data_IF_938605301188
#
_entry.id   IF_938605301188
#
_cell.length_a   1.000
_cell.length_b   1.000
_cell.length_c   1.000
_cell.angle_alpha   90.00
_cell.angle_beta   90.00
_cell.angle_gamma   90.00
#
_symmetry.space_group_name_H-M   'P 1'
#
loop_
_entity.id
_entity.type
_entity.pdbx_description
1 polymer ?
#
# COMPACT_ATOMS: atom_id res chain seq x y z
N UNK A 1 -18.96 16.67 -0.82
CA UNK A 1 -18.05 16.37 -2.14
C UNK A 1 -18.96 15.63 -3.02
N UNK A 2 -18.85 15.79 -4.09
CA UNK A 2 -19.31 15.33 -5.67
C UNK A 2 -18.46 13.99 -5.53
N UNK A 3 -19.57 13.04 -5.41
CA UNK A 3 -18.63 11.45 -5.66
C UNK A 3 -17.76 11.40 -7.37
N UNK A 4 -16.94 10.79 -6.95
CA UNK A 4 -15.94 10.56 -8.33
C UNK A 4 -16.62 10.32 -9.76
N UNK A 5 -17.56 9.97 -9.37
CA UNK A 5 -18.60 9.64 -10.55
C UNK A 5 -18.93 10.29 -11.42
N UNK A 6 -19.68 11.30 -10.88
CA UNK A 6 -20.01 12.65 -10.49
C UNK A 6 -19.29 13.53 -11.43
N UNK A 7 -17.76 13.97 -11.09
CA UNK A 7 -16.96 14.64 -11.58
C UNK A 7 -16.63 13.72 -12.84
N UNK A 8 -16.49 12.21 -13.39
CA UNK A 8 -16.45 12.07 -13.88
C UNK A 8 -17.28 12.31 -15.23
N UNK A 9 -18.60 12.32 -14.97
CA UNK A 9 -19.47 12.16 -16.17
C UNK A 9 -19.61 14.00 -16.14
N UNK A 10 -19.38 14.94 -15.42
CA UNK A 10 -19.47 16.34 -15.91
C UNK A 10 -18.05 16.49 -16.86
N UNK A 11 -16.80 15.93 -16.69
CA UNK A 11 -15.76 15.76 -17.52
C UNK A 11 -15.99 15.68 -18.74
N UNK A 12 -16.47 14.31 -18.90
CA UNK A 12 -17.22 13.68 -20.34
C UNK A 12 -17.89 14.84 -20.61
N UNK A 13 -18.97 15.37 -19.81
CA UNK A 13 -19.90 16.17 -21.21
C UNK A 13 -19.41 17.81 -21.44
N UNK A 14 -18.01 17.99 -20.40
CA UNK A 14 -17.12 19.03 -21.43
C UNK A 14 -16.08 18.87 -22.26
N UNK A 15 -15.94 17.51 -22.88
CA UNK A 15 -14.84 17.19 -23.72
C UNK A 15 -14.83 18.24 -25.08
N UNK A 16 -16.25 19.17 -25.24
CA UNK A 16 -15.81 20.17 -26.29
C UNK A 16 -15.54 21.56 -25.98
N UNK A 17 -14.92 21.51 -24.95
CA UNK A 17 -14.45 22.54 -24.25
C UNK A 17 -12.74 22.49 -24.21
N UNK A 18 -12.45 21.34 -24.52
CA UNK A 18 -10.82 20.87 -24.62
C UNK A 18 -10.00 21.79 -25.25
N UNK A 19 -8.89 22.62 -23.96
CA UNK A 19 -8.18 23.34 -24.94
C UNK A 19 -7.38 22.74 -25.73
N UNK A 20 -7.25 22.57 -27.45
CA UNK A 20 -6.19 22.25 -27.80
C UNK A 20 -4.42 22.44 -27.50
N UNK A 21 -4.58 23.38 -27.08
CA UNK A 21 -3.18 23.37 -26.76
C UNK A 21 -2.85 23.06 -25.43
N UNK A 22 -3.09 23.38 -24.25
CA UNK A 22 -3.35 22.23 -23.16
C UNK A 22 -3.22 20.66 -23.61
N UNK A 23 -4.07 20.16 -24.76
CA UNK A 23 -4.26 18.87 -24.95
C UNK A 23 -2.94 18.25 -25.52
N UNK A 24 -2.27 19.29 -26.88
CA UNK A 24 -0.81 19.03 -27.43
C UNK A 24 0.14 19.29 -26.41
N UNK A 25 0.36 19.93 -25.48
CA UNK A 25 1.28 19.99 -24.63
C UNK A 25 1.00 18.80 -23.62
N UNK A 26 0.08 18.41 -23.13
CA UNK A 26 0.51 17.13 -22.38
C UNK A 26 0.73 15.98 -23.26
N UNK A 27 0.03 15.78 -24.82
CA UNK A 27 0.53 14.49 -25.26
C UNK A 27 2.10 14.57 -25.75
N UNK A 28 2.49 16.20 -26.01
CA UNK A 28 4.14 15.79 -25.78
C UNK A 28 4.69 15.59 -24.86
N UNK A 29 4.69 15.87 -23.47
CA UNK A 29 4.60 15.76 -22.23
C UNK A 29 4.88 14.13 -22.31
N UNK A 30 3.77 13.51 -22.25
CA UNK A 30 3.55 12.03 -22.27
C UNK A 30 4.79 11.33 -22.98
N UNK A 31 4.80 12.41 -24.69
CA UNK A 31 5.81 11.44 -25.70
C UNK A 31 7.29 11.13 -25.25
N UNK A 32 7.01 12.54 -24.59
CA UNK A 32 8.89 12.55 -23.81
C UNK A 32 9.28 11.73 -22.97
N UNK A 33 8.18 11.93 -21.83
CA UNK A 33 8.36 10.57 -20.52
C UNK A 33 8.66 9.45 -21.30
N UNK A 34 7.58 9.01 -21.83
CA UNK A 34 7.73 7.39 -22.48
C UNK A 34 8.52 7.38 -23.49
N UNK A 35 8.92 7.89 -24.14
CA UNK A 35 9.91 7.83 -25.00
C UNK A 35 10.99 7.73 -24.68
N UNK A 36 11.88 8.79 -23.89
CA UNK A 36 13.17 8.27 -22.71
C UNK A 36 13.15 7.05 -22.16
N UNK A 37 11.69 6.92 -21.26
CA UNK A 37 11.97 5.53 -20.70
C UNK A 37 12.24 4.39 -21.71
N UNK A 38 11.91 4.28 -23.08
CA UNK A 38 12.09 3.21 -24.03
C UNK A 38 13.27 3.34 -24.40
N UNK A 39 14.00 4.71 -24.45
CA UNK A 39 15.76 5.06 -24.99
C UNK A 39 16.83 4.40 -23.98
N UNK A 40 16.46 4.67 -22.80
CA UNK A 40 17.20 4.60 -21.68
C UNK A 40 16.73 4.65 -20.50
N UNK A 41 16.67 3.87 -19.45
CA UNK A 41 16.18 4.14 -18.21
C UNK A 41 16.75 5.25 -17.01
N UNK A 42 18.12 5.02 -18.42
CA UNK A 42 19.06 6.33 -17.31
C UNK A 42 18.47 7.75 -17.19
N UNK A 43 17.94 8.12 -18.30
CA UNK A 43 17.60 9.06 -19.13
C UNK A 43 16.31 10.43 -18.22
N UNK A 44 16.20 11.46 -17.15
CA UNK A 44 15.20 11.78 -16.73
C UNK A 44 14.10 12.69 -16.99
N UNK A 45 13.68 11.59 -18.10
CA UNK A 45 12.14 12.15 -18.93
C UNK A 45 11.07 12.84 -18.22
N UNK A 46 10.77 12.60 -17.43
CA UNK A 46 10.08 13.45 -16.73
C UNK A 46 10.79 15.42 -16.32
N UNK A 47 11.97 15.24 -15.83
CA UNK A 47 12.87 16.29 -15.71
C UNK A 47 12.94 17.34 -17.04
N UNK A 48 13.40 16.25 -17.84
CA UNK A 48 13.35 17.10 -19.43
C UNK A 48 12.05 17.20 -20.03
N UNK A 49 11.13 16.35 -19.84
CA UNK A 49 9.98 17.32 -20.17
C UNK A 49 9.16 18.67 -19.54
N UNK A 50 9.40 18.42 -18.05
CA UNK A 50 9.36 19.55 -17.01
C UNK A 50 10.01 20.65 -17.85
N UNK A 51 11.32 21.17 -17.77
CA UNK A 51 12.26 21.81 -18.11
C UNK A 51 11.63 22.49 -19.98
N UNK A 52 11.31 21.55 -20.52
CA UNK A 52 11.27 21.61 -22.42
C UNK A 52 9.60 22.48 -21.82
N UNK A 53 9.29 22.03 -21.21
CA UNK A 53 7.74 22.79 -20.86
C UNK A 53 7.67 23.81 -20.68
N UNK A 54 8.56 24.07 -19.67
CA UNK A 54 8.68 25.48 -19.20
C UNK A 54 9.21 26.58 -20.33
N UNK A 55 10.56 26.28 -20.44
CA UNK A 55 11.15 27.29 -21.90
C UNK A 55 10.23 27.03 -22.76
N UNK A 56 9.36 25.92 -23.18
CA UNK A 56 8.50 26.03 -24.45
C UNK A 56 7.43 27.28 -24.36
N UNK A 57 6.60 26.94 -22.89
CA UNK A 57 5.82 27.89 -22.26
C UNK A 57 5.79 29.56 -22.01
N UNK A 58 7.25 30.09 -21.96
CA UNK A 58 8.14 31.12 -21.82
C UNK A 58 8.20 31.41 -23.41
N UNK A 59 8.64 30.93 -24.09
CA UNK A 59 9.33 31.32 -25.31
C UNK A 59 8.08 31.51 -25.91
N UNK A 60 7.00 31.00 -26.12
CA UNK A 60 5.75 30.54 -27.27
C UNK A 60 4.39 31.42 -26.36
N UNK A 61 4.78 31.98 -25.52
CA UNK A 61 3.85 32.57 -24.34
C UNK A 61 2.51 31.98 -24.04
N UNK A 62 2.42 30.66 -23.71
CA UNK A 62 1.59 29.86 -23.74
C UNK A 62 0.38 30.19 -22.60
N UNK A 63 0.95 30.90 -21.74
CA UNK A 63 0.48 31.41 -20.28
C UNK A 63 -1.21 32.52 -20.62
N UNK A 64 -0.78 32.68 -22.13
CA UNK A 64 -1.83 33.89 -23.10
C UNK A 64 -3.21 32.42 -23.70
N UNK A 65 -2.88 31.17 -23.79
CA UNK A 65 -3.41 30.04 -24.20
C UNK A 65 -4.00 29.38 -23.14
N UNK A 66 -3.28 28.85 -22.48
CA UNK A 66 -3.48 27.90 -20.85
C UNK A 66 -3.05 28.57 -19.94
N UNK A 67 -3.66 27.83 -18.95
CA UNK A 67 -3.76 28.05 -17.36
C UNK A 67 -1.81 27.84 -17.00
N UNK A 68 -1.51 28.20 -16.89
CA UNK A 68 0.13 28.32 -15.93
C UNK A 68 0.15 28.49 -14.13
N UNK A 69 1.40 28.08 -13.49
CA UNK A 69 0.63 28.18 -12.66
C UNK A 69 1.01 29.41 -11.93
N UNK A 70 1.70 30.46 -12.55
CA UNK A 70 1.55 31.87 -12.14
C UNK A 70 2.51 31.90 -11.16
N UNK A 71 2.34 33.18 -10.26
CA UNK A 71 2.88 33.29 -9.38
C UNK A 71 3.39 32.44 -8.08
N UNK A 72 4.75 31.56 -7.76
CA UNK A 72 5.05 30.91 -6.64
C UNK A 72 5.68 32.17 -5.59
N UNK A 73 4.92 31.72 -4.24
CA UNK A 73 5.94 32.06 -3.12
C UNK A 73 7.18 31.51 -3.07
N UNK A 74 7.99 32.57 -3.49
CA UNK A 74 9.66 32.19 -2.96
C UNK A 74 10.09 32.55 -1.56
N UNK A 75 11.21 31.27 -0.99
CA UNK A 75 11.30 31.75 0.17
C UNK A 75 11.91 30.68 1.05
N UNK A 76 11.95 30.72 2.49
CA UNK A 76 12.10 29.50 3.19
C UNK A 76 10.92 29.36 3.73
N UNK A 77 10.49 27.78 4.10
CA UNK A 77 8.93 27.87 4.65
C UNK A 77 9.02 28.85 5.99
N UNK A 78 7.39 29.35 6.20
CA UNK A 78 7.43 29.63 7.39
C UNK A 78 6.68 28.40 8.76
N UNK A 79 7.87 28.42 9.40
CA UNK A 79 7.52 27.57 10.61
C UNK A 79 6.35 28.21 11.17
N UNK A 80 5.56 27.68 11.60
CA UNK A 80 4.29 28.07 12.17
C UNK A 80 2.99 27.00 12.33
N UNK A 81 2.28 27.19 12.96
CA UNK A 81 0.63 26.82 13.52
C UNK A 81 0.06 27.01 12.75
N UNK A 82 -1.13 25.94 11.81
CA UNK A 82 -1.61 26.43 11.12
C UNK A 82 -2.78 27.34 11.94
N UNK A 83 -3.26 28.63 10.65
CA UNK A 83 -3.82 30.00 11.21
C UNK A 83 -5.54 29.40 11.10
N UNK A 84 -5.86 28.50 11.68
CA UNK A 84 -7.41 27.74 11.96
C UNK A 84 -7.82 28.28 12.72
N UNK A 85 -9.01 28.89 13.08
CA UNK A 85 -10.39 28.19 14.22
C UNK A 85 -10.94 27.19 14.67
N UNK A 86 -9.51 26.67 15.29
CA UNK A 86 -9.85 25.18 16.05
C UNK A 86 -11.22 25.29 16.75
N UNK A 87 -12.02 24.16 16.24
CA UNK A 87 -13.47 24.26 17.07
C UNK A 87 -13.28 22.12 17.29
N UNK A 88 -14.75 21.81 17.97
CA UNK A 88 -14.44 20.58 17.92
C UNK A 88 -15.53 19.87 16.78
N UNK A 89 -16.06 20.80 16.08
CA UNK A 89 -16.74 20.22 14.48
C UNK A 89 -15.43 20.00 13.32
N UNK A 90 -14.13 20.81 13.36
CA UNK A 90 -13.29 21.11 12.97
C UNK A 90 -12.50 19.59 13.34
N UNK A 91 -11.80 19.50 14.23
CA UNK A 91 -11.35 18.63 14.77
C UNK A 91 -11.94 17.47 14.35
N UNK A 92 -13.31 17.15 15.03
CA UNK A 92 -14.30 15.91 14.45
C UNK A 92 -13.98 15.48 12.58
N UNK A 93 -13.93 16.52 11.80
CA UNK A 93 -13.83 15.90 10.25
C UNK A 93 -12.25 15.86 10.29
N UNK A 94 -11.67 16.42 10.37
CA UNK A 94 -9.77 16.46 10.51
C UNK A 94 -9.66 14.76 11.14
N UNK A 95 -9.73 14.46 11.89
CA UNK A 95 -9.55 12.68 12.61
C UNK A 95 -9.70 11.82 11.66
N UNK A 96 -10.69 11.70 10.99
CA UNK A 96 -10.78 10.43 10.31
C UNK A 96 -10.12 10.19 8.71
N UNK A 97 -10.05 11.50 8.52
CA UNK A 97 -8.62 11.81 7.33
C UNK A 97 -7.10 11.43 8.24
N UNK A 98 -6.59 11.73 9.02
CA UNK A 98 -5.90 12.01 9.61
C UNK A 98 -5.01 10.43 9.68
N UNK A 99 -6.30 10.37 10.69
CA UNK A 99 -6.24 8.26 11.08
C UNK A 99 -5.98 7.70 9.54
N UNK A 100 -6.51 7.71 8.54
CA UNK A 100 -6.39 7.21 6.85
C UNK A 100 -5.36 7.08 6.50
N UNK A 101 -4.50 8.75 6.67
CA UNK A 101 -3.27 8.73 5.92
C UNK A 101 -2.46 8.12 6.86
N UNK A 102 -2.50 8.09 8.87
CA UNK A 102 -1.39 7.31 9.66
C UNK A 102 -1.41 5.99 8.77
N UNK A 103 -2.52 5.13 8.85
CA UNK A 103 -3.06 3.85 8.37
C UNK A 103 -1.89 3.60 7.03
N UNK A 104 -2.15 4.76 6.40
CA UNK A 104 -1.34 4.47 4.95
C UNK A 104 0.38 4.53 4.82
N UNK A 105 0.20 5.69 5.47
CA UNK A 105 1.89 5.92 5.87
C UNK A 105 2.84 4.92 6.59
N UNK A 106 1.94 3.99 7.88
CA UNK A 106 2.17 3.09 8.43
C UNK A 106 3.04 2.13 7.69
N UNK A 107 1.83 1.66 6.29
CA UNK A 107 1.88 0.28 6.28
C UNK A 107 2.59 0.37 5.31
N UNK A 108 3.05 1.75 4.31
CA UNK A 108 3.33 1.72 3.02
C UNK A 108 5.14 1.51 3.50
N UNK A 109 5.32 2.64 4.59
CA UNK A 109 6.78 2.70 5.00
C UNK A 109 7.64 1.29 5.88
N UNK A 110 6.75 1.09 6.70
CA UNK A 110 6.86 -0.47 7.35
C UNK A 110 7.08 -1.47 6.24
N UNK A 111 6.50 -1.64 4.92
CA UNK A 111 6.44 -2.48 3.72
C UNK A 111 7.64 -2.20 3.30
N UNK A 112 8.32 -0.96 2.77
CA UNK A 112 9.59 -0.67 1.87
C UNK A 112 10.35 -0.74 2.98
N UNK A 113 10.46 -0.59 3.88
CA UNK A 113 11.71 -0.73 5.12
C UNK A 113 11.75 -2.38 5.07
N UNK A 114 11.17 -3.16 5.53
CA UNK A 114 11.57 -4.73 5.37
C UNK A 114 11.72 -5.10 4.18
N UNK A 115 11.06 -4.81 3.01
CA UNK A 115 11.42 -5.52 1.83
C UNK A 115 12.89 -4.76 1.36
N UNK A 116 13.22 -3.98 1.26
CA UNK A 116 14.98 -3.27 1.17
C UNK A 116 16.24 -3.51 1.94
N UNK A 117 15.60 -3.67 3.38
CA UNK A 117 15.82 -4.64 4.18
C UNK A 117 16.36 -5.83 4.02
N UNK A 118 15.32 -7.07 3.86
CA UNK A 118 15.40 -8.47 3.14
C UNK A 118 16.16 -8.10 2.00
N UNK A 119 16.32 -7.13 1.20
CA UNK A 119 17.15 -6.99 -0.15
C UNK A 119 18.54 -7.35 -0.35
N UNK A 120 18.75 -6.32 1.34
CA UNK A 120 20.24 -5.77 1.24
C UNK A 120 21.45 -6.57 2.69
N UNK A 121 19.96 -7.82 3.60
CA UNK A 121 20.31 -8.37 4.18
C UNK A 121 20.94 -7.33 5.58
N UNK A 122 20.08 -6.46 5.61
CA UNK A 122 20.29 -5.55 6.88
C UNK A 122 19.70 -5.60 7.88
N UNK A 123 20.21 -5.44 9.24
CA UNK A 123 19.39 -5.38 9.96
C UNK A 123 18.64 -3.83 10.57
N UNK A 124 17.52 -4.00 10.50
CA UNK A 124 16.55 -2.45 10.92
C UNK A 124 15.74 -2.71 11.91
N UNK A 125 15.43 -1.46 12.48
CA UNK A 125 14.80 -1.65 14.01
C UNK A 125 13.28 -0.69 13.36
N UNK A 126 12.17 -1.46 12.98
CA UNK A 126 11.19 -0.74 12.78
C UNK A 126 10.65 0.50 13.75
N UNK A 127 10.63 0.39 15.21
CA UNK A 127 10.06 1.39 16.03
C UNK A 127 11.22 2.66 15.17
N UNK A 128 12.95 2.52 15.77
CA UNK A 128 13.46 3.63 14.89
C UNK A 128 12.92 4.31 13.72
N UNK A 129 12.45 3.82 12.90
CA UNK A 129 12.06 4.27 11.24
C UNK A 129 10.82 4.99 11.58
N UNK A 130 9.66 4.41 12.51
CA UNK A 130 8.55 4.90 12.67
C UNK A 130 8.54 6.35 13.65
N UNK A 131 9.64 6.65 14.59
CA UNK A 131 10.05 7.64 15.82
C UNK A 131 10.54 8.84 14.58
N UNK A 132 11.56 8.56 13.50
CA UNK A 132 12.15 8.79 12.49
C UNK A 132 10.82 9.50 11.54
N UNK A 133 10.24 9.57 10.94
CA UNK A 133 8.87 9.02 10.69
C UNK A 133 7.98 10.15 11.34
N UNK A 134 7.70 9.95 12.40
CA UNK A 134 7.00 10.82 13.20
C UNK A 134 7.72 12.10 13.04
N UNK A 135 8.93 12.45 13.39
CA UNK A 135 9.44 13.79 13.90
C UNK A 135 9.52 14.34 12.34
N UNK A 136 9.61 13.50 10.72
CA UNK A 136 9.92 14.06 9.72
C UNK A 136 8.22 14.85 9.57
N UNK A 137 7.09 14.53 9.81
CA UNK A 137 5.75 14.75 9.82
C UNK A 137 5.81 15.57 10.50
N UNK A 138 5.90 15.94 11.98
CA UNK A 138 5.69 17.26 12.95
C UNK A 138 6.68 18.08 12.03
N UNK A 139 7.86 18.05 11.76
CA UNK A 139 8.47 18.78 10.93
C UNK A 139 7.98 19.75 9.59
N UNK A 140 7.23 18.65 8.68
CA UNK A 140 6.62 18.71 7.72
C UNK A 140 4.95 19.68 8.22
N UNK A 141 4.42 19.25 8.79
CA UNK A 141 3.36 19.95 9.70
C UNK A 141 3.39 21.37 9.86
N UNK A 142 4.58 21.67 10.53
CA UNK A 142 5.03 22.75 11.53
C UNK A 142 5.28 24.02 9.84
N UNK A 143 5.86 23.39 9.07
CA UNK A 143 6.60 23.81 7.72
C UNK A 143 5.28 24.27 6.74
N UNK A 144 4.00 23.84 7.25
CA UNK A 144 2.97 23.87 6.37
C UNK A 144 2.39 23.00 4.98
N UNK A 145 4.06 21.98 5.01
CA UNK A 145 3.58 21.15 3.62
C UNK A 145 2.78 20.09 4.18
N UNK A 146 2.54 19.25 2.86
CA UNK A 146 2.12 17.94 3.15
C UNK A 146 2.98 16.47 3.78
N UNK A 147 1.91 16.12 4.27
CA UNK A 147 2.44 14.45 4.79
C UNK A 147 3.44 13.89 4.49
N UNK A 148 4.65 13.05 4.71
CA UNK A 148 5.75 12.36 4.14
C UNK A 148 5.70 10.94 4.81
N UNK A 149 5.81 10.08 3.56
CA UNK A 149 6.18 8.77 3.74
C UNK A 149 6.96 7.87 3.04
N UNK A 150 7.41 7.01 3.68
CA UNK A 150 8.32 6.15 2.81
C UNK A 150 7.60 5.59 1.47
N UNK A 151 7.82 5.86 0.11
CA UNK A 151 7.67 5.98 -1.10
C UNK A 151 8.33 4.38 -1.62
N UNK A 152 7.71 3.33 -1.59
CA UNK A 152 8.27 2.31 -2.75
C UNK A 152 9.04 2.84 -3.83
N UNK A 153 7.73 3.70 -4.72
CA UNK A 153 8.63 3.99 -5.97
C UNK A 153 9.91 4.85 -5.91
N UNK A 154 9.45 5.73 -5.28
CA UNK A 154 11.26 6.75 -5.09
C UNK A 154 12.04 6.46 -4.20
N UNK A 155 11.70 5.17 -3.43
CA UNK A 155 13.12 4.42 -3.09
C UNK A 155 13.52 3.60 -3.60
N UNK A 156 12.90 2.84 -4.79
CA UNK A 156 13.22 2.17 -6.07
C UNK A 156 13.97 2.66 -6.92
N UNK A 157 13.52 4.09 -7.55
CA UNK A 157 14.35 5.36 -8.17
C UNK A 157 15.55 5.24 -7.54
N UNK A 158 15.83 5.43 -6.36
CA UNK A 158 17.19 5.68 -5.45
C UNK A 158 18.19 4.88 -5.44
N UNK A 159 17.46 3.76 -5.27
CA UNK A 159 18.20 2.38 -5.41
C UNK A 159 18.23 1.91 -6.75
N UNK A 160 18.09 2.00 -7.81
CA UNK A 160 18.17 1.79 -9.44
C UNK A 160 19.37 2.79 -9.74
N UNK A 161 19.45 4.45 -8.92
CA UNK A 161 20.16 4.93 -9.71
C UNK A 161 21.88 4.65 -8.70
N UNK A 162 22.02 3.81 -7.89
CA UNK A 162 23.01 3.29 -6.83
C UNK A 162 22.90 4.11 -5.72
N UNK A 163 21.77 4.78 -5.49
CA UNK A 163 21.82 5.54 -3.99
C UNK A 163 21.86 4.27 -2.79
N UNK A 164 22.62 4.67 -1.76
CA UNK A 164 22.76 3.59 -0.82
C UNK A 164 22.69 4.07 0.57
N UNK A 165 22.72 5.73 1.16
CA UNK A 165 23.44 6.70 1.97
C UNK A 165 21.72 7.50 1.99
N UNK A 166 21.43 7.96 3.05
CA UNK A 166 21.13 9.10 3.77
C UNK A 166 21.36 10.52 2.96
N UNK A 167 22.21 10.21 2.61
CA UNK A 167 22.96 11.63 1.84
C UNK A 167 22.29 12.23 0.55
N UNK A 168 21.96 11.00 0.11
CA UNK A 168 21.11 11.38 -1.30
C UNK A 168 20.02 12.07 -1.16
N UNK A 169 18.89 11.96 -0.03
CA UNK A 169 18.12 12.89 0.50
C UNK A 169 18.39 13.83 1.02
N UNK A 170 19.40 14.37 1.84
CA UNK A 170 20.11 15.47 2.01
C UNK A 170 20.28 16.91 1.14
N UNK A 171 20.72 15.98 -0.20
CA UNK A 171 21.06 16.56 -1.58
C UNK A 171 19.99 17.35 -2.29
N UNK A 172 19.06 15.89 -1.92
CA UNK A 172 17.52 16.04 -2.70
C UNK A 172 16.88 17.58 -2.11
N UNK A 173 16.85 17.33 -0.45
CA UNK A 173 16.61 18.85 0.49
C UNK A 173 17.41 20.03 0.02
N UNK A 174 18.52 19.83 -0.60
CA UNK A 174 19.22 21.19 -0.56
C UNK A 174 18.98 21.50 -2.16
N UNK A 175 19.03 20.77 -2.95
CA UNK A 175 18.42 20.95 -4.51
C UNK A 175 16.74 21.60 -4.54
N UNK A 176 16.03 21.09 -3.28
CA UNK A 176 14.56 21.41 -3.09
C UNK A 176 14.82 22.92 -2.47
N UNK A 177 15.60 23.10 -1.96
CA UNK A 177 15.77 24.30 -1.40
C UNK A 177 16.44 25.89 -2.12
N UNK A 178 17.56 25.28 -2.96
CA UNK A 178 17.63 25.91 -4.06
C UNK A 178 16.50 26.26 -4.95
N UNK A 179 15.96 25.33 -5.46
CA UNK A 179 14.94 25.96 -6.04
C UNK A 179 13.64 26.87 -5.61
N UNK A 180 13.71 26.71 -4.29
CA UNK A 180 12.61 27.39 -3.92
C UNK A 180 13.41 28.97 -3.60
N UNK A 181 14.58 28.98 -3.51
CA UNK A 181 14.99 30.56 -3.45
C UNK A 181 15.48 31.08 -4.60
N UNK A 182 15.75 30.42 -5.61
CA UNK A 182 16.18 30.63 -6.92
C UNK A 182 15.29 30.62 -8.21
N UNK A 183 14.86 29.15 -8.19
CA UNK A 183 13.74 29.07 -9.66
C UNK A 183 12.33 28.97 -9.51
N UNK A 184 12.04 29.61 -8.31
CA UNK A 184 10.12 29.66 -8.12
C UNK A 184 9.62 31.00 -9.58
N UNK A 185 10.81 31.80 -9.97
CA UNK A 185 10.07 32.19 -10.96
C UNK A 185 10.57 31.37 -12.45
N UNK A 186 11.16 31.20 -12.65
CA UNK A 186 10.49 30.28 -14.42
C UNK A 186 9.70 29.04 -14.10
N UNK A 187 8.89 28.64 -12.37
CA UNK A 187 7.92 27.62 -12.47
C UNK A 187 7.17 28.15 -12.58
N UNK A 188 6.90 30.01 -12.62
CA UNK A 188 5.50 30.30 -12.80
C UNK A 188 5.11 29.63 -14.10
N UNK A 189 5.57 29.99 -15.08
CA UNK A 189 5.55 29.86 -16.71
C UNK A 189 5.40 28.38 -17.08
N UNK A 190 5.21 27.08 -15.97
CA UNK A 190 4.71 25.93 -16.13
C UNK A 190 3.67 25.54 -16.50
N UNK A 191 3.12 25.14 -17.61
CA UNK A 191 1.68 24.64 -17.73
C UNK A 191 1.46 23.61 -16.81
N UNK A 192 0.14 23.88 -16.05
CA UNK A 192 -1.12 23.08 -15.20
C UNK A 192 -1.21 21.81 -15.85
N UNK A 193 -1.12 21.46 -17.55
CA UNK A 193 -1.51 20.35 -18.11
C UNK A 193 0.01 19.28 -17.88
N UNK A 194 1.61 19.92 -17.94
CA UNK A 194 2.27 18.94 -17.61
C UNK A 194 1.89 18.19 -15.99
N UNK A 195 1.79 19.31 -15.20
CA UNK A 195 1.45 18.37 -13.60
C UNK A 195 0.50 16.86 -13.79
N UNK A 196 -0.27 17.68 -14.75
CA UNK A 196 -1.98 16.42 -14.81
C UNK A 196 -1.06 15.28 -15.81
N UNK A 197 -0.32 15.60 -16.57
CA UNK A 197 0.32 14.47 -17.20
C UNK A 197 1.22 13.81 -16.64
N UNK A 198 2.50 14.14 -15.49
CA UNK A 198 2.93 13.43 -14.97
C UNK A 198 2.19 12.31 -14.37
N UNK A 199 1.09 13.04 -13.34
CA UNK A 199 -0.06 12.75 -12.61
C UNK A 199 -0.16 11.69 -13.12
N UNK A 200 -1.36 11.23 -14.00
CA UNK A 200 -1.85 10.45 -15.36
C UNK A 200 -0.02 9.47 -15.06
N UNK A 201 0.76 9.77 -15.53
CA UNK A 201 1.59 8.25 -15.74
C UNK A 201 1.91 8.05 -14.43
N UNK A 202 2.08 8.43 -13.46
CA UNK A 202 2.17 7.77 -11.90
C UNK A 202 0.70 6.98 -11.48
N UNK A 203 -0.70 7.76 -12.71
CA UNK A 203 -1.65 6.65 -11.93
C UNK A 203 -1.58 5.47 -12.59
N UNK A 204 -1.33 5.63 -13.95
CA UNK A 204 -0.67 4.31 -14.66
C UNK A 204 0.08 3.25 -13.87
N UNK A 205 1.35 4.06 -13.70
CA UNK A 205 2.31 3.43 -13.26
C UNK A 205 2.01 2.61 -11.94
N UNK A 206 1.00 3.31 -11.20
CA UNK A 206 0.55 2.75 -9.87
C UNK A 206 -0.31 1.04 -9.77
N UNK A 207 -0.72 0.87 -11.16
CA UNK A 207 -1.69 -0.01 -11.66
C UNK A 207 -1.11 -1.17 -12.05
N UNK A 208 -0.80 -2.37 -10.51
CA UNK A 208 -0.45 -3.34 -10.42
C UNK A 208 -0.98 -4.42 -10.97
N UNK A 209 -1.41 -4.77 -12.47
CA UNK A 209 -2.10 -5.90 -12.83
C UNK A 209 -1.35 -7.23 -12.74
N UNK A 210 0.27 -7.14 -12.41
CA UNK A 210 1.19 -8.44 -12.19
C UNK A 210 0.92 -8.88 -11.07
N UNK A 211 0.74 -7.94 -9.50
CA UNK A 211 0.57 -8.16 -8.62
C UNK A 211 -1.10 -9.08 -8.36
N UNK A 212 -2.10 -7.76 -8.62
CA UNK A 212 -3.10 -8.25 -8.67
C UNK A 212 -3.56 -10.27 -9.30
N UNK A 213 -2.84 -10.54 -10.20
CA UNK A 213 -2.80 -11.78 -11.52
C UNK A 213 -2.40 -12.45 -9.61
N UNK A 214 -1.00 -12.10 -9.47
CA UNK A 214 -0.30 -13.01 -8.34
C UNK A 214 -1.23 -13.13 -7.04
N UNK A 215 -1.85 -12.20 -6.32
CA UNK A 215 -2.74 -12.83 -5.94
C UNK A 215 -3.70 -13.68 -5.94
N UNK A 216 -4.22 -12.91 -6.89
CA UNK A 216 -5.76 -14.14 -7.48
C UNK A 216 -5.23 -15.43 -7.36
N UNK A 217 -3.83 -15.91 -7.99
CA UNK A 217 -3.80 -17.50 -8.63
C UNK A 217 -2.63 -18.01 -7.51
N UNK A 218 -2.92 -17.11 -6.26
CA UNK A 218 -2.07 -17.54 -4.40
C UNK A 218 -3.31 -17.87 -3.79
N UNK A 219 -4.29 -16.92 -3.48
CA UNK A 219 -5.39 -16.73 -2.32
C UNK A 219 -6.43 -15.82 -3.07
N UNK A 220 -7.30 -16.48 -3.67
CA UNK A 220 -8.72 -15.82 -4.14
C UNK A 220 -9.43 -14.70 -2.64
N UNK A 221 -9.20 -15.51 -1.50
CA UNK A 221 -10.08 -14.51 -0.91
C UNK A 221 -9.52 -12.90 -0.68
N UNK A 222 -8.10 -12.85 -0.59
CA UNK A 222 -7.18 -12.11 -0.36
C UNK A 222 -7.10 -11.16 -1.85
N UNK A 223 -7.38 -11.60 -2.70
CA UNK A 223 -7.98 -11.02 -4.28
C UNK A 223 -9.25 -9.90 -3.99
N UNK A 224 -10.33 -11.08 -3.96
CA UNK A 224 -11.32 -10.09 -3.62
C UNK A 224 -11.49 -9.20 -2.33
N UNK A 225 -10.71 -9.08 -1.56
CA UNK A 225 -10.69 -8.15 -0.32
C UNK A 225 -9.93 -7.16 -1.04
N UNK A 226 -9.29 -7.02 -2.10
CA UNK A 226 -7.99 -5.96 -2.70
C UNK A 226 -9.06 -5.30 -4.02
N UNK A 227 -9.69 -6.33 -4.37
CA UNK A 227 -10.56 -5.71 -5.84
C UNK A 227 -11.80 -4.85 -4.78
N UNK A 228 -12.33 -5.07 -3.56
CA UNK A 228 -13.55 -4.66 -3.69
C UNK A 228 -13.05 -3.38 -2.74
N UNK A 229 -11.82 -3.14 -1.73
CA UNK A 229 -11.51 -2.04 -1.75
C UNK A 229 -11.04 -1.38 -3.07
N UNK A 230 -10.30 -1.28 -3.93
CA UNK A 230 -9.75 -0.76 -4.79
C UNK A 230 -10.87 -0.01 -5.37
N UNK A 231 -11.90 -0.79 -5.69
CA UNK A 231 -13.85 -0.44 -6.32
C UNK A 231 -14.01 0.50 -5.59
N UNK A 232 -14.09 0.51 -4.00
CA UNK A 232 -14.19 1.69 -3.24
C UNK A 232 -13.84 2.60 -3.02
N UNK A 233 -12.04 2.62 -3.21
CA UNK A 233 -11.70 3.98 -3.53
C UNK A 233 -11.77 4.95 -4.19
N UNK A 234 -11.86 3.72 -5.78
CA UNK A 234 -12.23 4.52 -7.01
C UNK A 234 -13.02 5.21 -7.07
N UNK A 235 -14.29 4.76 -6.43
CA UNK A 235 -15.49 4.96 -6.39
C UNK A 235 -16.31 5.92 -5.23
N UNK A 236 -16.30 6.02 -4.28
CA UNK A 236 -16.63 6.35 -3.14
C UNK A 236 -15.37 7.07 -1.87
N UNK A 237 -14.54 6.46 -2.21
CA UNK A 237 -13.41 7.55 -1.71
C UNK A 237 -12.25 6.87 -0.87
N UNK A 238 -10.97 7.35 -0.63
CA UNK A 238 -9.70 6.81 -0.02
C UNK A 238 -10.02 6.54 1.34
N UNK A 239 -10.59 7.46 2.19
CA UNK A 239 -10.99 6.86 3.80
C UNK A 239 -11.80 5.62 3.47
N UNK A 240 -13.32 5.64 3.00
CA UNK A 240 -13.96 4.81 3.71
C UNK A 240 -13.21 3.52 2.65
N UNK A 241 -12.43 3.57 1.55
CA UNK A 241 -11.50 2.22 0.91
C UNK A 241 -11.03 2.02 2.39
N UNK A 242 -9.94 2.69 2.78
CA UNK A 242 -8.54 1.90 4.10
C UNK A 242 -9.84 1.54 5.03
N UNK A 243 -10.85 2.10 5.93
CA UNK A 243 -11.76 1.22 6.42
C UNK A 243 -12.37 0.15 6.14
N UNK A 244 -12.93 0.19 4.88
CA UNK A 244 -13.48 -1.53 4.50
C UNK A 244 -11.75 -2.07 4.62
N UNK A 245 -11.17 -2.19 4.14
CA UNK A 245 -9.93 -2.90 3.74
C UNK A 245 -9.50 -3.39 5.05
N UNK A 246 -9.23 -2.49 6.26
CA UNK A 246 -9.20 -2.83 7.90
C UNK A 246 -10.11 -4.23 7.93
N UNK A 247 -11.20 -3.29 7.85
CA UNK A 247 -12.74 -4.87 8.32
C UNK A 247 -12.91 -5.89 7.65
N UNK A 248 -12.42 -5.97 6.24
CA UNK A 248 -12.37 -7.04 5.53
C UNK A 248 -11.42 -8.00 5.87
N UNK A 249 -10.02 -7.48 5.83
CA UNK A 249 -8.92 -7.89 6.45
C UNK A 249 -8.97 -8.69 8.40
N UNK A 250 -9.49 -8.05 9.22
CA UNK A 250 -10.02 -8.37 9.93
C UNK A 250 -11.30 -9.24 10.02
N UNK A 251 -11.71 -9.41 9.59
CA UNK A 251 -13.04 -10.59 9.07
C UNK A 251 -12.47 -11.92 8.24
N UNK A 252 -11.46 -11.76 7.32
CA UNK A 252 -10.73 -12.80 6.97
C UNK A 252 -9.93 -13.50 7.88
N UNK A 253 -8.87 -12.45 8.17
CA UNK A 253 -8.15 -13.35 9.36
C UNK A 253 -8.74 -13.86 10.61
N UNK A 254 -9.95 -13.36 11.10
CA UNK A 254 -10.62 -14.35 12.26
C UNK A 254 -11.36 -15.64 11.60
N UNK A 255 -12.05 -15.48 10.35
CA UNK A 255 -12.27 -16.37 9.87
C UNK A 255 -11.16 -17.82 10.04
N UNK A 256 -9.59 -17.27 9.27
CA UNK A 256 -9.09 -18.61 9.49
C UNK A 256 -8.51 -19.28 10.45
N UNK A 257 -8.96 -18.06 11.64
CA UNK A 257 -8.80 -18.95 12.84
C UNK A 257 -10.46 -20.05 13.24
N UNK A 258 -11.15 -19.52 12.71
CA UNK A 258 -12.45 -20.46 12.92
C UNK A 258 -12.24 -21.24 12.52
N UNK A 259 -11.50 -21.96 11.35
CA UNK A 259 -11.36 -23.47 10.81
C UNK A 259 -9.95 -23.77 10.84
N UNK A 260 -9.25 -24.14 12.03
CA UNK A 260 -7.70 -24.60 11.58
C UNK A 260 -7.66 -25.67 10.79
N UNK A 261 -6.97 -25.87 9.92
CA UNK A 261 -6.62 -27.15 8.85
C UNK A 261 -5.66 -28.12 10.34
N UNK A 262 -6.77 -28.67 10.98
CA UNK A 262 -6.19 -30.14 11.67
C UNK A 262 -5.30 -31.44 11.18
N UNK A 263 -4.41 -31.73 11.67
CA UNK A 263 -4.04 -32.46 11.06
C UNK A 263 -3.48 -34.16 12.11
N UNK A 264 -3.50 -35.24 11.20
CA UNK A 264 -3.36 -36.67 11.85
C UNK A 264 -1.38 -36.94 12.06
N UNK A 265 -1.05 -37.33 12.84
CA UNK A 265 0.65 -37.56 13.20
C UNK A 265 0.85 -38.99 12.36
N UNK A 266 1.64 -39.02 11.07
CA UNK A 266 1.93 -40.48 11.17
C UNK A 266 3.17 -40.48 11.44
N UNK A 267 3.89 -41.81 11.90
CA UNK A 267 5.43 -41.88 11.83
C UNK A 267 6.14 -42.03 10.28
N UNK A 268 7.16 -41.75 9.69
CA UNK A 268 8.21 -41.51 8.39
C UNK A 268 9.03 -42.89 8.84
N UNK A 269 9.53 -43.45 8.16
CA UNK A 269 10.27 -44.28 7.86
C UNK A 269 11.85 -44.13 8.46
N UNK A 270 11.68 -42.79 8.97
CA UNK A 270 13.19 -42.05 9.10
C UNK A 270 12.92 -41.84 10.66
N UNK A 271 12.06 -42.17 11.33
CA UNK A 271 11.30 -42.27 12.69
C UNK A 271 10.94 -40.90 13.14
N UNK A 272 10.69 -39.87 12.15
CA UNK A 272 10.02 -38.70 12.31
C UNK A 272 8.23 -38.63 11.94
N UNK A 273 7.81 -37.64 13.08
CA UNK A 273 6.44 -37.73 12.36
C UNK A 273 6.06 -36.53 11.71
N UNK A 274 5.15 -37.32 10.43
CA UNK A 274 4.85 -36.01 9.24
C UNK A 274 3.13 -35.89 9.79
N UNK A 275 2.97 -34.90 9.40
CA UNK A 275 1.42 -34.46 9.18
C UNK A 275 0.65 -34.46 8.31
N UNK A 276 -0.23 -35.70 8.16
CA UNK A 276 -0.87 -35.76 7.15
C UNK A 276 -2.43 -35.03 7.37
N UNK A 277 -3.38 -34.67 5.86
CA UNK A 277 -4.58 -34.24 6.32
C UNK A 277 -5.76 -35.87 7.34
N UNK A 278 -6.49 -35.04 7.71
CA UNK A 278 -7.38 -35.54 8.19
C UNK A 278 -7.86 -36.64 7.48
N UNK A 279 -7.73 -38.00 8.14
CA UNK A 279 -8.92 -39.17 7.07
C UNK A 279 -9.26 -40.27 7.66
N UNK A 280 -10.59 -41.07 7.52
CA UNK A 280 -10.66 -42.36 8.39
C UNK A 280 -9.69 -43.11 8.02
N UNK A 281 -9.05 -43.51 7.08
CA UNK A 281 -8.30 -44.57 6.96
C UNK A 281 -6.57 -44.52 7.72
N UNK A 282 -6.26 -42.84 8.10
CA UNK A 282 -4.83 -42.12 8.28
C UNK A 282 -4.37 -42.45 10.28
N UNK A 283 -4.09 -43.49 10.65
CA UNK A 283 -3.50 -43.60 11.60
C UNK A 283 -1.85 -43.80 11.92
N UNK A 284 -1.35 -43.53 13.06
CA UNK A 284 -0.31 -43.53 13.12
C UNK A 284 0.06 -45.07 13.21
N UNK A 285 -0.62 -45.68 13.87
CA UNK A 285 -0.58 -47.51 13.97
C UNK A 285 -1.71 -48.20 14.26
N UNK A 286 -2.03 -49.05 13.48
CA UNK A 286 -3.37 -49.69 13.69
C UNK A 286 -4.15 -49.71 14.68
N UNK A 287 -5.17 -49.25 14.92
CA UNK A 287 -6.18 -48.70 15.92
C UNK A 287 -5.35 -47.54 17.13
N UNK A 288 -4.39 -46.83 16.46
CA UNK A 288 -3.81 -45.82 17.18
C UNK A 288 -3.69 -44.10 16.26
N UNK A 289 -4.66 -43.17 16.40
CA UNK A 289 -5.00 -42.06 16.00
C UNK A 289 -4.24 -40.83 16.99
N UNK A 290 -2.98 -40.28 15.88
CA UNK A 290 -2.22 -38.92 17.27
C UNK A 290 -2.78 -37.91 16.26
N UNK A 291 -4.01 -36.90 16.71
CA UNK A 291 -4.71 -36.01 16.25
C UNK A 291 -4.07 -35.10 17.00
N UNK A 292 -3.50 -33.95 15.89
CA UNK A 292 -2.94 -32.60 16.09
C UNK A 292 -3.88 -31.71 15.67
N UNK A 293 -4.06 -30.41 17.04
CA UNK A 293 -4.65 -29.14 17.06
C UNK A 293 -3.97 -28.49 16.34
N UNK A 294 -4.21 -27.47 15.61
CA UNK A 294 -3.22 -26.73 14.58
C UNK A 294 -3.29 -25.06 15.00
N UNK A 295 -4.18 -24.74 16.23
CA UNK A 295 -4.09 -23.22 16.33
C UNK A 295 -4.66 -23.34 17.74
N UNK A 296 -4.96 -22.14 18.35
CA UNK A 296 -5.41 -21.86 19.53
C UNK A 296 -6.62 -22.40 19.86
N UNK A 297 -7.18 -22.97 20.53
CA UNK A 297 -8.88 -22.98 20.89
C UNK A 297 -9.97 -22.13 21.42
N UNK A 298 -10.34 -21.44 20.62
CA UNK A 298 -11.66 -20.80 21.47
C UNK A 298 -12.57 -21.10 20.77
N UNK A 299 -14.16 -20.52 21.60
CA UNK A 299 -15.22 -20.72 21.61
C UNK A 299 -15.22 -21.09 19.85
N UNK A 300 -15.10 -20.54 19.37
CA UNK A 300 -15.49 -20.62 17.68
C UNK A 300 -14.86 -21.90 16.92
N UNK A 301 -13.88 -22.25 17.55
CA UNK A 301 -13.40 -23.65 16.92
C UNK A 301 -13.67 -24.87 17.68
N UNK A 302 -13.51 -24.89 18.87
CA UNK A 302 -13.78 -26.48 19.76
C UNK A 302 -15.28 -26.85 19.12
N UNK A 303 -16.23 -26.55 18.61
CA UNK A 303 -16.85 -27.73 17.72
C UNK A 303 -16.47 -28.23 16.97
N UNK A 304 -15.42 -27.58 15.68
CA UNK A 304 -14.41 -28.39 15.01
C UNK A 304 -13.87 -29.83 15.50
N UNK A 305 -13.34 -29.02 16.79
CA UNK A 305 -12.65 -30.24 17.27
C UNK A 305 -13.34 -31.21 17.65
N UNK A 306 -14.45 -31.04 17.87
CA UNK A 306 -15.08 -31.95 18.86
C UNK A 306 -16.10 -32.80 17.69
N UNK A 307 -16.64 -32.42 16.57
CA UNK A 307 -16.83 -32.99 15.52
C UNK A 307 -16.26 -33.79 14.94
N UNK A 308 -15.12 -33.20 14.32
CA UNK A 308 -13.59 -34.38 13.82
C UNK A 308 -13.21 -35.46 14.77
N UNK A 309 -12.93 -35.02 16.14
CA UNK A 309 -13.28 -36.54 16.94
C UNK A 309 -14.02 -37.42 17.01
N UNK A 310 -14.96 -37.02 16.95
CA UNK A 310 -16.39 -37.72 16.64
C UNK A 310 -16.74 -38.76 15.83
N UNK A 311 -16.14 -37.86 14.57
CA UNK A 311 -16.21 -38.25 13.06
C UNK A 311 -15.01 -39.60 13.01
N UNK A 312 -13.85 -39.20 13.77
CA UNK A 312 -12.69 -40.22 13.75
C UNK A 312 -12.90 -41.45 14.40
N UNK A 313 -13.26 -40.79 15.72
CA UNK A 313 -13.81 -41.97 16.65
C UNK A 313 -15.08 -43.02 15.74
N UNK A 314 -16.23 -42.76 15.49
CA UNK A 314 -17.16 -43.87 14.90
C UNK A 314 -16.46 -44.65 13.46
N UNK A 315 -15.74 -43.89 12.18
CA UNK A 315 -15.43 -44.34 10.84
C UNK A 315 -14.26 -44.28 10.44
N UNK A 316 -13.06 -44.59 11.54
CA UNK A 316 -12.05 -45.02 11.27
C UNK A 316 -11.68 -46.67 10.84
N UNK A 317 -11.09 -46.58 10.08
CA UNK A 317 -10.77 -48.08 9.86
C UNK A 317 -8.91 -48.48 9.52
N UNK A 318 -8.70 -49.25 10.80
CA UNK A 318 -9.30 -49.89 11.52
C UNK A 318 -9.81 -49.16 12.82
N UNK A 319 -10.79 -49.63 13.55
CA UNK A 319 -11.60 -49.32 14.39
C UNK A 319 -10.15 -48.63 15.68
N UNK A 320 -10.54 -47.75 16.45
CA UNK A 320 -9.75 -47.06 16.98
C UNK A 320 -9.84 -47.53 18.76
N UNK A 321 -8.33 -48.05 19.44
CA UNK A 321 -8.14 -48.39 20.37
C UNK A 321 -8.00 -46.98 21.14
N UNK A 322 -6.96 -46.27 20.46
CA UNK A 322 -6.60 -45.00 21.21
C UNK A 322 -6.67 -43.68 20.54
N UNK A 323 -6.79 -42.93 21.12
CA UNK A 323 -6.61 -41.39 20.52
C UNK A 323 -5.81 -40.60 20.99
N UNK A 324 -4.87 -39.91 20.95
CA UNK A 324 -3.98 -39.15 21.64
C UNK A 324 -4.17 -37.73 20.66
N UNK A 325 -4.53 -36.86 21.23
CA UNK A 325 -4.29 -35.64 21.59
C UNK A 325 -3.00 -34.93 20.93
N UNK A 326 -2.42 -34.62 19.89
CA UNK A 326 -1.44 -33.51 20.23
C UNK A 326 -1.33 -31.87 20.37
N UNK A 327 -1.32 -31.14 21.64
CA UNK A 327 -1.50 -30.02 21.73
C UNK A 327 -0.69 -29.53 21.59
N UNK A 328 0.56 -29.66 21.05
CA UNK A 328 2.05 -28.64 21.13
C UNK A 328 2.02 -27.71 20.32
N UNK A 329 0.34 -27.05 19.74
CA UNK A 329 0.53 -25.94 18.67
C UNK A 329 -0.91 -25.09 19.02
N UNK A 330 -1.17 -25.53 20.41
CA UNK A 330 -1.91 -25.06 20.98
C UNK A 330 -1.24 -24.07 22.54
N UNK A 331 -1.43 -22.80 21.72
CA UNK A 331 -0.68 -21.44 22.55
C UNK A 331 -1.61 -21.00 23.62
N UNK A 332 -2.75 -20.87 23.32
CA UNK A 332 -3.55 -20.99 24.52
C UNK A 332 -5.63 -20.96 24.58
N UNK A 333 -5.77 -21.44 25.42
CA UNK A 333 -7.37 -21.88 25.29
C UNK A 333 -8.30 -21.04 26.31
N UNK A 334 -9.08 -20.69 25.53
CA UNK A 334 -10.43 -19.46 26.06
C UNK A 334 -10.92 -20.43 27.08
N UNK A 335 -12.38 -19.53 28.02
CA UNK A 335 -12.30 -20.07 29.04
C UNK A 335 -14.15 -20.73 28.37
N UNK A 336 -14.53 -20.44 27.40
CA UNK A 336 -15.65 -20.84 26.54
C UNK A 336 -15.25 -22.10 25.42
N UNK A 337 -13.77 -22.51 25.38
CA UNK A 337 -13.53 -23.78 24.62
C UNK A 337 -13.28 -25.05 25.12
#
# INVERSE_FOLDING_TARGET
GHGTLEKIWNDIQQIEQINLHALATALAVLIVIVGSKKLSKKIPGALIAVIGAIVASWWLDLGAHMHVLGAIPSGLPHLALPEVNWSWELIGKLVPTAFAMFVVILAQSAATSRAYAAHYNERFSENTDLVGLGLANIGAGLSGTFVVNGSPTKTQMVDSAGGRSQLSLLFTAVIVLLVLLFLTGPLAYMPETVLSAVVFLIGVDLIDTKGMKSIYEQRRSEFWVALITTLMVVFVGVEQGIILAIVLSLIDHTRRGYRPKNVVMVPADSGAMNAQPIATRTQALPGLLIYRFTHSMYYANAEQLTEEITDLANNSKPPLRWLCLDASSVDDVDYSA
#
